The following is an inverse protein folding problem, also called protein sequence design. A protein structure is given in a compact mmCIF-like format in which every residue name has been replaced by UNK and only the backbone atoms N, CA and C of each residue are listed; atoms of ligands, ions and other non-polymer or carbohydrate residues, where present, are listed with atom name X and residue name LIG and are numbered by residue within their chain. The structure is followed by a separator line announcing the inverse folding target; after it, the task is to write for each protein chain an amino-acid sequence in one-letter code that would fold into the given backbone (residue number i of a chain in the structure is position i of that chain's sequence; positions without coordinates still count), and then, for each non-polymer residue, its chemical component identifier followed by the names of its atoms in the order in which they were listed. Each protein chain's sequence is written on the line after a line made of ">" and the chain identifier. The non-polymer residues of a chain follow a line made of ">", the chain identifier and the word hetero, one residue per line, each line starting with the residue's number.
data_IF_599068969397
#
_entry.id   IF_599068969397
#
_cell.length_a   1.000
_cell.length_b   1.000
_cell.length_c   1.000
_cell.angle_alpha   90.00
_cell.angle_beta   90.00
_cell.angle_gamma   90.00
#
_symmetry.space_group_name_H-M   'P 1'
#
loop_
_entity.id
_entity.type
_entity.pdbx_description
1 polymer ?
#
# COMPACT_ATOMS: atom_id res chain seq x y z
N UNK A 1 -18.73 -4.01 30.91
CA UNK A 1 -17.72 -4.13 29.35
C UNK A 1 -16.41 -5.08 29.67
N UNK A 2 -16.36 -6.33 29.44
CA UNK A 2 -15.07 -6.85 29.55
C UNK A 2 -13.87 -6.19 28.40
N UNK A 3 -12.62 -5.38 29.00
CA UNK A 3 -11.86 -5.30 28.11
C UNK A 3 -10.96 -6.85 27.99
N UNK A 4 -11.47 -7.08 26.30
CA UNK A 4 -10.53 -8.39 26.09
C UNK A 4 -9.21 -7.68 25.62
N UNK A 5 -8.52 -8.07 26.61
CA UNK A 5 -6.72 -7.82 26.05
C UNK A 5 -6.45 -8.43 24.77
N UNK A 6 -6.61 -8.08 23.76
CA UNK A 6 -6.29 -8.06 22.14
C UNK A 6 -4.57 -8.33 22.43
N UNK A 7 -4.33 -10.10 22.35
CA UNK A 7 -3.32 -10.48 22.19
C UNK A 7 -3.12 -9.98 20.92
N UNK A 8 -1.93 -9.54 20.66
CA UNK A 8 -1.48 -8.93 19.52
C UNK A 8 -0.86 -10.41 19.16
N UNK A 9 -0.48 -10.68 18.06
CA UNK A 9 0.47 -11.42 17.64
C UNK A 9 1.45 -10.94 16.74
N UNK A 10 2.75 -11.33 17.29
CA UNK A 10 4.36 -10.45 17.30
C UNK A 10 4.72 -10.95 16.04
N UNK A 11 5.61 -10.63 15.17
CA UNK A 11 6.48 -11.73 14.65
C UNK A 11 7.72 -12.14 15.78
N UNK A 12 7.86 -13.58 15.21
CA UNK A 12 8.68 -13.69 16.16
C UNK A 12 10.13 -14.47 15.45
N UNK A 13 10.14 -14.00 14.31
CA UNK A 13 11.29 -14.98 12.96
C UNK A 13 11.16 -13.94 11.55
N UNK A 14 12.18 -13.48 11.45
CA UNK A 14 12.80 -12.72 9.76
C UNK A 14 12.97 -13.57 9.22
N UNK A 15 12.95 -15.04 9.30
CA UNK A 15 13.84 -16.24 8.23
C UNK A 15 12.57 -16.84 7.37
N UNK A 16 12.58 -16.69 5.80
CA UNK A 16 12.13 -17.47 5.41
C UNK A 16 12.51 -18.94 5.11
N UNK A 17 11.83 -19.71 5.04
CA UNK A 17 12.15 -21.40 5.17
C UNK A 17 12.18 -21.94 3.93
N UNK A 18 13.59 -22.06 3.41
CA UNK A 18 13.51 -22.56 2.05
C UNK A 18 13.19 -24.27 1.99
N UNK A 19 13.03 -24.93 3.23
CA UNK A 19 12.33 -26.74 3.21
C UNK A 19 10.91 -26.35 2.72
N UNK A 20 10.15 -25.55 3.03
CA UNK A 20 8.47 -25.13 2.82
C UNK A 20 8.59 -25.44 1.16
N UNK A 21 9.41 -25.09 0.04
CA UNK A 21 9.04 -25.05 -0.89
C UNK A 21 10.11 -26.08 -1.98
N UNK A 22 10.65 -27.61 -1.06
CA UNK A 22 11.59 -28.48 -1.49
C UNK A 22 10.64 -28.91 -2.86
N UNK A 23 9.86 -29.00 -2.51
CA UNK A 23 9.00 -30.37 -4.42
C UNK A 23 8.76 -29.15 -5.01
N UNK A 24 8.67 -27.52 -5.16
CA UNK A 24 8.80 -26.97 -6.27
C UNK A 24 10.06 -26.61 -7.25
N UNK A 25 9.53 -27.09 -8.39
CA UNK A 25 10.99 -26.84 -9.85
C UNK A 25 11.54 -25.45 -10.13
N UNK A 26 10.21 -24.48 -10.36
CA UNK A 26 10.36 -23.33 -10.52
C UNK A 26 10.92 -21.95 -9.66
N UNK A 27 11.51 -21.75 -9.66
CA UNK A 27 12.40 -20.43 -9.05
C UNK A 27 11.47 -19.57 -8.08
N UNK A 28 10.07 -19.08 -9.17
CA UNK A 28 9.35 -18.06 -8.81
C UNK A 28 7.90 -18.66 -7.40
N UNK A 29 7.72 -20.44 -8.02
CA UNK A 29 7.16 -20.97 -6.97
C UNK A 29 7.28 -21.17 -5.80
N UNK A 30 8.69 -21.52 -6.28
CA UNK A 30 9.87 -21.68 -5.07
C UNK A 30 9.42 -20.19 -4.02
N UNK A 31 9.73 -19.10 -4.54
CA UNK A 31 9.74 -17.88 -3.61
C UNK A 31 8.07 -17.76 -3.08
N UNK A 32 7.43 -17.75 -3.95
CA UNK A 32 6.07 -17.36 -3.91
C UNK A 32 5.57 -18.44 -2.65
N UNK A 33 5.98 -19.80 -2.84
CA UNK A 33 5.84 -20.16 -1.05
C UNK A 33 6.16 -20.18 -0.38
N UNK A 34 7.40 -20.05 -0.01
CA UNK A 34 8.08 -19.52 1.51
C UNK A 34 7.63 -17.90 1.63
N UNK A 35 7.26 -17.20 1.00
CA UNK A 35 6.82 -15.85 1.57
C UNK A 35 5.48 -16.26 1.46
N UNK A 36 4.69 -16.80 1.31
CA UNK A 36 3.50 -16.71 1.62
C UNK A 36 3.56 -17.55 2.71
N UNK A 37 3.73 -18.55 2.90
CA UNK A 37 3.81 -19.51 3.88
C UNK A 37 4.30 -18.30 5.38
N UNK A 38 5.47 -17.86 5.02
CA UNK A 38 6.09 -16.60 6.14
C UNK A 38 4.84 -15.98 6.78
N UNK A 39 4.14 -15.03 5.86
CA UNK A 39 3.25 -14.10 5.98
C UNK A 39 2.36 -14.21 6.53
N UNK A 40 1.68 -15.61 6.34
CA UNK A 40 0.61 -16.43 6.57
C UNK A 40 0.72 -16.74 8.54
N UNK A 41 2.36 -17.01 8.62
CA UNK A 41 2.66 -17.66 10.23
C UNK A 41 2.70 -16.13 11.01
N UNK A 42 3.34 -15.39 10.35
CA UNK A 42 3.80 -14.35 11.22
C UNK A 42 3.54 -13.17 11.03
N UNK A 43 2.28 -12.66 10.42
CA UNK A 43 1.63 -11.80 9.74
C UNK A 43 0.34 -11.65 10.36
N UNK A 44 -0.47 -10.54 10.79
CA UNK A 44 -1.54 -10.95 11.21
C UNK A 44 -2.15 -9.57 10.41
N UNK A 45 -3.78 -9.25 10.81
CA UNK A 45 -4.53 -8.19 9.94
C UNK A 45 -4.31 -6.61 10.09
N UNK A 46 -3.79 -5.79 9.36
CA UNK A 46 -3.09 -4.41 10.17
C UNK A 46 -4.70 -3.57 10.41
N UNK A 47 -5.87 -4.20 9.64
CA UNK A 47 -7.24 -3.49 10.69
C UNK A 47 -7.90 -3.68 11.76
N UNK A 48 -6.97 -5.62 12.21
CA UNK A 48 -7.99 -6.13 13.30
C UNK A 48 -7.05 -6.75 14.22
N UNK A 49 -5.55 -6.85 13.86
CA UNK A 49 -5.05 -7.52 14.54
C UNK A 49 -5.12 -9.43 15.08
N UNK A 50 -5.96 -9.52 13.99
CA UNK A 50 -6.66 -11.08 13.61
C UNK A 50 -5.64 -12.00 12.43
N UNK A 51 -5.47 -13.02 12.84
CA UNK A 51 -4.38 -14.09 11.56
C UNK A 51 -5.37 -14.18 10.37
N UNK A 52 -4.45 -13.84 9.34
CA UNK A 52 -5.01 -14.02 8.10
C UNK A 52 -4.91 -15.25 8.16
N UNK A 53 -5.76 -15.85 6.73
CA UNK A 53 -6.19 -17.13 6.21
C UNK A 53 -5.06 -17.12 4.49
N UNK A 54 -4.69 -18.00 4.44
CA UNK A 54 -4.45 -18.19 2.41
C UNK A 54 -5.86 -18.65 1.81
N UNK A 55 -5.75 -17.79 1.10
CA UNK A 55 -6.74 -18.41 -0.11
C UNK A 55 -6.52 -20.29 -0.82
N UNK A 56 -7.76 -20.73 -1.14
CA UNK A 56 -7.36 -22.30 -2.04
C UNK A 56 -6.57 -21.87 -2.76
N UNK A 57 -5.08 -22.45 -3.35
CA UNK A 57 -4.85 -22.13 -4.53
C UNK A 57 -5.99 -22.26 -5.88
N UNK A 58 -5.52 -21.63 -6.84
CA UNK A 58 -6.59 -20.97 -8.06
C UNK A 58 -7.54 -20.33 -7.71
N UNK A 59 -7.91 -19.73 -6.77
CA UNK A 59 -8.86 -18.10 -6.38
C UNK A 59 -8.30 -17.41 -6.83
N UNK A 60 -9.00 -16.58 -8.35
CA UNK A 60 -7.95 -15.09 -8.82
C UNK A 60 -8.73 -14.29 -8.48
N UNK A 61 -8.47 -14.17 -6.51
CA UNK A 61 -9.13 -12.98 -5.84
C UNK A 61 -8.26 -12.44 -5.26
N UNK A 62 -7.32 -12.96 -4.45
CA UNK A 62 -5.93 -12.68 -3.69
C UNK A 62 -5.27 -13.67 -2.92
N UNK A 63 -4.18 -13.77 -2.34
CA UNK A 63 -3.38 -14.60 -1.78
C UNK A 63 -3.84 -14.94 -0.20
N UNK A 64 -4.59 -13.83 0.56
CA UNK A 64 -5.24 -13.80 2.03
C UNK A 64 -6.32 -13.05 2.10
N UNK A 65 -6.83 -13.64 3.33
CA UNK A 65 -8.29 -12.85 3.69
C UNK A 65 -8.32 -13.17 5.22
N UNK A 66 -8.64 -11.42 5.68
CA UNK A 66 -9.06 -11.68 6.62
C UNK A 66 -10.70 -12.58 7.34
N UNK A 67 -10.79 -13.39 7.81
CA UNK A 67 -11.93 -13.51 8.34
C UNK A 67 -13.04 -13.09 9.39
N UNK A 68 -12.62 -11.99 10.22
CA UNK A 68 -13.34 -10.98 10.77
C UNK A 68 -13.23 -9.72 9.93
N UNK A 69 -12.35 -9.53 9.16
CA UNK A 69 -12.99 -7.83 8.36
C UNK A 69 -13.03 -7.88 7.12
N UNK A 70 -12.94 -9.46 6.38
CA UNK A 70 -13.32 -9.76 5.37
C UNK A 70 -12.30 -8.94 4.62
N UNK A 71 -11.47 -8.19 4.47
CA UNK A 71 -10.39 -7.52 3.76
C UNK A 71 -9.75 -8.34 2.84
N UNK A 72 -9.14 -8.55 2.24
CA UNK A 72 -8.32 -9.01 1.17
C UNK A 72 -7.34 -8.49 0.90
N UNK A 73 -6.10 -9.58 0.97
CA UNK A 73 -4.33 -8.90 0.70
C UNK A 73 -4.01 -9.57 -0.10
N UNK A 74 -2.83 -8.98 -1.33
CA UNK A 74 -2.29 -9.45 -2.30
C UNK A 74 -0.78 -8.99 -1.92
N UNK A 75 -0.10 -10.45 -2.20
CA UNK A 75 1.20 -10.61 -1.60
C UNK A 75 2.43 -9.82 -2.55
N UNK A 76 2.96 -9.35 -3.15
CA UNK A 76 4.46 -9.15 -3.95
C UNK A 76 5.68 -9.00 -2.80
N UNK A 77 6.34 -10.22 -3.71
CA UNK A 77 7.91 -10.32 -2.81
C UNK A 77 8.72 -10.38 -4.14
N UNK A 78 9.93 -9.80 -3.07
CA UNK A 78 11.16 -9.48 -4.15
C UNK A 78 12.39 -9.86 -3.15
N UNK A 79 13.29 -10.17 -3.88
CA UNK A 79 14.64 -10.45 -3.31
C UNK A 79 15.31 -9.27 -3.52
N UNK A 80 16.14 -8.80 -2.39
CA UNK A 80 16.56 -7.35 -2.78
C UNK A 80 15.62 -6.23 -2.58
N UNK A 81 16.44 -4.75 -3.30
CA UNK A 81 15.59 -3.75 -2.62
C UNK A 81 13.67 -3.82 -3.55
N UNK A 82 13.00 -3.19 -3.04
CA UNK A 82 11.97 -3.34 -3.16
C UNK A 82 11.61 -1.90 -4.55
N UNK A 83 11.26 -1.45 -5.52
CA UNK A 83 12.35 -0.38 -6.49
C UNK A 83 10.88 0.18 -6.90
N UNK A 84 11.21 1.30 -7.27
CA UNK A 84 10.26 2.51 -7.90
C UNK A 84 9.26 1.78 -8.64
N UNK A 85 8.99 0.17 -9.18
CA UNK A 85 7.74 -0.01 -9.93
C UNK A 85 7.87 -1.75 -9.30
N UNK A 86 6.81 -2.36 -9.47
CA UNK A 86 6.42 -3.84 -9.14
C UNK A 86 5.75 -4.83 -10.13
N UNK A 87 6.23 -5.34 -10.86
CA UNK A 87 5.53 -5.83 -12.01
C UNK A 87 4.27 -6.91 -10.77
N UNK A 88 3.28 -6.55 -11.50
CA UNK A 88 2.03 -7.29 -11.97
C UNK A 88 1.37 -7.94 -13.00
N UNK A 89 0.43 -8.27 -12.57
CA UNK A 89 -0.57 -9.31 -13.90
C UNK A 89 -1.41 -8.20 -14.85
N UNK A 90 -2.12 -9.05 -15.76
CA UNK A 90 -2.85 -7.97 -16.79
C UNK A 90 -3.33 -6.79 -16.14
N UNK A 91 -2.98 -5.94 -17.05
CA UNK A 91 -3.45 -4.56 -16.58
C UNK A 91 -5.13 -3.99 -16.65
N UNK A 92 -5.82 -4.79 -17.63
CA UNK A 92 -7.50 -4.99 -17.33
C UNK A 92 -7.79 -5.15 -16.23
N UNK A 93 -7.00 -6.38 -15.60
CA UNK A 93 -7.36 -7.24 -14.30
C UNK A 93 -7.39 -6.34 -13.17
N UNK A 94 -6.42 -5.83 -13.10
CA UNK A 94 -5.32 -5.22 -12.02
C UNK A 94 -6.53 -3.68 -11.84
N UNK A 95 -6.62 -2.58 -13.07
CA UNK A 95 -8.22 -2.37 -13.10
C UNK A 95 -9.11 -2.04 -12.30
N UNK A 96 -9.42 -3.07 -13.17
CA UNK A 96 -10.85 -3.88 -12.50
C UNK A 96 -11.10 -4.72 -11.08
N UNK A 97 -10.22 -4.82 -10.31
CA UNK A 97 -9.99 -5.28 -8.93
C UNK A 97 -9.80 -4.12 -8.52
N UNK A 98 -9.25 -2.96 -8.39
CA UNK A 98 -8.32 -2.28 -7.61
C UNK A 98 -9.87 -0.70 -7.46
N UNK A 99 -10.75 -0.67 -8.62
CA UNK A 99 -11.52 -0.25 -8.89
C UNK A 99 -13.34 -0.69 -8.20
N UNK A 100 -13.08 -1.94 -7.73
CA UNK A 100 -14.12 -2.43 -7.29
C UNK A 100 -14.18 -2.37 -5.94
N UNK A 101 -15.50 -2.70 -5.46
CA UNK A 101 -16.25 -2.75 -3.85
C UNK A 101 -15.00 -3.96 -2.69
N UNK A 102 -14.26 -4.83 -3.63
CA UNK A 102 -13.35 -5.91 -2.96
C UNK A 102 -12.04 -5.40 -3.43
N UNK A 103 -11.22 -4.06 -3.58
CA UNK A 103 -10.00 -4.08 -3.90
C UNK A 103 -9.09 -4.71 -2.70
N UNK A 104 -7.76 -5.37 -3.03
CA UNK A 104 -7.19 -6.33 -2.16
C UNK A 104 -6.41 -4.61 -1.55
N UNK A 105 -5.63 -5.13 -0.19
CA UNK A 105 -4.75 -4.14 0.13
C UNK A 105 -3.37 -4.67 -0.19
N UNK A 106 -2.51 -4.65 -0.66
CA UNK A 106 -1.04 -5.38 -0.83
C UNK A 106 -0.15 -5.60 0.15
N UNK A 107 0.69 -6.29 0.43
CA UNK A 107 1.61 -6.35 1.13
C UNK A 107 3.09 -6.61 0.21
N UNK A 108 4.23 -5.66 0.60
CA UNK A 108 5.31 -5.47 -0.17
C UNK A 108 6.43 -6.36 0.90
N UNK A 109 6.70 -7.20 0.12
CA UNK A 109 7.99 -7.99 1.15
C UNK A 109 9.42 -7.91 0.58
N UNK A 110 10.22 -7.35 1.16
CA UNK A 110 11.70 -7.83 0.72
C UNK A 110 12.39 -8.40 1.39
N UNK A 111 12.98 -9.56 0.72
CA UNK A 111 13.95 -10.37 1.04
C UNK A 111 15.73 -10.22 0.88
N UNK A 112 16.50 -10.53 1.65
CA UNK A 112 17.95 -10.54 1.15
C UNK A 112 18.42 -11.93 0.73
N UNK A 113 20.17 -12.25 0.23
CA UNK A 113 20.29 -13.46 -0.24
C UNK A 113 20.28 -14.65 0.70
N UNK A 114 20.45 -14.71 2.06
CA UNK A 114 20.33 -15.67 2.97
C UNK A 114 18.80 -15.79 3.77
N UNK A 115 17.92 -15.04 2.60
CA UNK A 115 16.49 -15.76 3.21
C UNK A 115 15.83 -14.55 3.98
N UNK A 116 16.34 -13.69 4.63
CA UNK A 116 15.76 -12.77 5.98
C UNK A 116 14.96 -11.56 5.66
N UNK A 117 13.80 -11.77 5.68
CA UNK A 117 13.08 -10.48 5.70
C UNK A 117 13.41 -8.74 6.01
N UNK A 118 13.81 -8.24 4.98
CA UNK A 118 14.22 -6.72 5.38
C UNK A 118 13.20 -5.84 5.42
N UNK A 119 12.28 -5.73 4.50
CA UNK A 119 11.19 -4.97 4.58
C UNK A 119 10.24 -5.60 4.11
N UNK A 120 8.68 -5.61 5.33
CA UNK A 120 7.36 -5.81 5.21
C UNK A 120 6.59 -4.66 4.98
N UNK A 121 5.92 -4.41 4.31
CA UNK A 121 4.86 -3.22 4.65
C UNK A 121 3.68 -3.29 4.09
N UNK A 122 2.27 -3.38 4.53
CA UNK A 122 1.08 -3.32 3.81
C UNK A 122 0.92 -1.37 3.10
N UNK A 123 0.06 -1.35 2.17
CA UNK A 123 -0.14 -0.45 1.28
C UNK A 123 -1.77 -0.68 1.00
N UNK A 124 -2.60 -0.14 2.48
CA UNK A 124 -4.44 -0.28 1.80
C UNK A 124 -5.04 0.39 0.55
N UNK A 125 -5.70 -0.88 0.22
CA UNK A 125 -6.82 -0.62 -0.61
C UNK A 125 -6.86 0.67 -1.63
N UNK A 126 -7.81 1.40 -0.68
CA UNK A 126 -8.01 3.04 -1.24
C UNK A 126 -6.26 3.89 -1.18
N UNK A 127 -5.57 3.35 -0.62
CA UNK A 127 -4.49 4.04 -1.72
C UNK A 127 -4.08 3.70 -3.85
N UNK A 128 -4.49 3.08 -3.76
CA UNK A 128 -5.05 2.22 -4.85
C UNK A 128 -5.93 2.98 -6.15
N UNK A 129 -5.25 3.79 -7.23
CA UNK A 129 -6.05 4.39 -7.99
C UNK A 129 -5.47 4.06 -9.46
N UNK A 130 -6.16 3.94 -10.52
CA UNK A 130 -5.40 4.15 -11.69
C UNK A 130 -4.40 4.54 -12.10
N UNK A 131 -4.23 5.76 -11.57
CA UNK A 131 -2.59 6.67 -11.92
C UNK A 131 -1.22 5.98 -11.21
N UNK A 132 -1.53 5.04 -10.21
CA UNK A 132 -0.68 4.27 -9.89
C UNK A 132 0.14 3.00 -10.14
N UNK A 133 -0.87 2.62 -11.41
CA UNK A 133 -0.82 1.49 -12.20
C UNK A 133 -0.47 1.67 -13.54
N UNK A 134 0.64 1.62 -13.63
CA UNK A 134 1.37 1.87 -15.13
C UNK A 134 1.20 0.36 -16.60
N UNK A 135 0.34 0.84 -17.25
CA UNK A 135 0.07 0.02 -18.88
C UNK A 135 1.59 -0.09 -19.39
N UNK A 136 2.04 -1.89 -19.05
CA UNK A 136 3.31 -1.91 -20.00
C UNK A 136 2.95 -2.38 -21.41
N UNK A 137 3.75 -2.21 -22.05
CA UNK A 137 3.84 -2.39 -23.95
C UNK A 137 3.60 -3.97 -23.80
N UNK A 138 2.85 -4.29 -24.69
CA UNK A 138 2.03 -5.56 -24.99
C UNK A 138 3.58 -6.36 -25.08
N UNK A 139 3.00 -7.77 -24.76
CA UNK A 139 4.15 -8.71 -25.36
C UNK A 139 4.07 -8.99 -27.20
N UNK A 140 5.57 -8.98 -27.38
CA UNK A 140 5.91 -9.32 -28.97
C UNK A 140 5.49 -9.82 -29.31
N UNK A 141 4.95 -10.30 -30.68
CA UNK A 141 4.39 -11.27 -31.43
C UNK A 141 4.95 -12.61 -31.44
N UNK A 142 6.23 -12.88 -31.28
CA UNK A 142 6.89 -14.30 -31.08
C UNK A 142 6.45 -14.53 -29.70
N UNK A 143 6.70 -14.05 -28.86
CA UNK A 143 5.99 -14.50 -27.45
C UNK A 143 4.86 -15.65 -27.09
N UNK A 144 4.99 -16.17 -26.49
CA UNK A 144 3.98 -17.49 -26.01
C UNK A 144 2.10 -17.07 -25.88
N UNK A 145 2.34 -15.44 -25.49
CA UNK A 145 1.34 -14.64 -24.97
C UNK A 145 1.51 -13.05 -25.99
N UNK A 146 1.61 -13.70 -27.43
CA UNK A 146 1.33 -12.41 -27.80
C UNK A 146 0.20 -11.29 -27.54
N UNK A 147 0.66 -10.35 -27.27
CA UNK A 147 -0.40 -9.13 -27.24
C UNK A 147 -0.93 -8.59 -25.82
N UNK A 148 -0.41 -10.02 -24.74
CA UNK A 148 -1.03 -9.65 -23.88
C UNK A 148 -0.01 -7.94 -22.92
N UNK A 149 -0.94 -7.81 -22.57
CA UNK A 149 0.08 -6.23 -21.33
C UNK A 149 -0.39 -6.69 -19.78
N UNK A 150 0.52 -6.42 -19.52
CA UNK A 150 0.56 -6.49 -17.92
C UNK A 150 0.87 -4.93 -17.57
N UNK A 151 1.23 -4.99 -15.99
CA UNK A 151 1.18 -3.88 -15.39
C UNK A 151 2.38 -3.49 -14.43
N UNK A 152 2.27 -2.11 -14.25
CA UNK A 152 3.57 -2.12 -13.03
C UNK A 152 3.01 -0.93 -11.80
N UNK A 153 2.75 -1.41 -10.76
CA UNK A 153 2.41 -0.54 -9.63
C UNK A 153 3.48 0.52 -9.06
N UNK A 154 3.47 1.55 -9.48
CA UNK A 154 4.26 2.22 -8.79
C UNK A 154 4.15 2.84 -7.56
N UNK A 155 4.84 2.11 -7.06
CA UNK A 155 5.73 2.08 -5.65
C UNK A 155 5.80 3.49 -5.24
N UNK A 156 6.98 4.56 -6.30
CA UNK A 156 7.52 5.65 -5.90
C UNK A 156 5.80 6.65 -5.70
N UNK A 157 4.45 6.32 -6.13
CA UNK A 157 3.51 7.60 -6.19
C UNK A 157 3.19 6.96 -4.97
N UNK A 158 2.62 5.68 -3.80
CA UNK A 158 2.38 5.69 -2.79
C UNK A 158 3.10 6.41 -1.49
N UNK A 159 2.39 7.81 -1.40
CA UNK A 159 3.10 8.62 0.04
C UNK A 159 3.34 7.57 1.18
N UNK A 160 4.20 8.16 1.92
CA UNK A 160 5.05 7.34 2.68
C UNK A 160 3.71 6.99 3.89
N UNK A 161 3.14 7.77 4.43
CA UNK A 161 1.35 7.19 5.13
C UNK A 161 0.74 5.85 4.30
N UNK A 162 1.14 5.50 3.54
CA UNK A 162 0.27 4.55 2.66
C UNK A 162 1.32 3.49 2.54
N UNK A 163 2.18 3.53 3.03
CA UNK A 163 3.59 1.98 3.67
C UNK A 163 3.96 2.13 4.67
N UNK A 164 2.72 1.05 5.58
CA UNK A 164 2.68 0.76 6.69
C UNK A 164 3.11 -0.02 7.09
N UNK A 165 4.19 0.13 7.73
CA UNK A 165 5.75 -1.42 8.04
C UNK A 165 5.29 -2.19 9.12
N UNK A 166 5.40 -3.23 8.79
CA UNK A 166 5.29 -4.28 9.91
C UNK A 166 7.06 -4.92 9.98
N UNK A 167 7.67 -4.74 9.45
CA UNK A 167 9.27 -5.04 9.44
C UNK A 167 9.80 -3.35 8.26
N UNK A 168 10.94 -2.78 9.07
CA UNK A 168 11.49 -1.93 8.27
C UNK A 168 13.34 -2.17 8.92
N UNK A 169 13.93 -2.57 7.38
CA UNK A 169 15.33 -2.62 7.88
C UNK A 169 15.71 -3.86 8.64
N UNK A 170 14.86 -4.78 8.77
CA UNK A 170 15.15 -6.10 9.53
C UNK A 170 14.50 -5.66 11.01
N UNK A 171 14.14 -4.16 11.00
CA UNK A 171 13.50 -4.08 12.79
C UNK A 171 11.98 -4.72 12.20
N UNK A 172 11.48 -5.05 13.47
CA UNK A 172 9.79 -5.55 13.64
C UNK A 172 9.56 -4.27 14.04
N UNK A 173 8.21 -4.22 13.88
CA UNK A 173 7.52 -3.00 14.78
C UNK A 173 5.93 -3.67 15.60
N UNK A 174 5.49 -3.28 16.60
CA UNK A 174 4.46 -3.17 17.19
C UNK A 174 3.54 -3.69 16.66
N UNK A 175 2.94 -4.34 16.63
CA UNK A 175 1.09 -4.86 15.81
C UNK A 175 0.62 -3.92 15.83
N UNK A 176 0.83 -3.09 17.66
CA UNK A 176 -0.37 -1.89 17.60
C UNK A 176 -0.27 -0.71 16.94
N UNK A 177 1.08 -0.64 16.79
CA UNK A 177 1.32 0.22 15.69
C UNK A 177 0.82 0.52 14.39
N UNK A 178 1.02 -0.59 13.77
CA UNK A 178 0.58 -1.14 12.78
C UNK A 178 -0.71 -0.95 12.29
N UNK A 179 -1.41 -1.52 13.63
CA UNK A 179 -3.00 -1.31 13.26
C UNK A 179 -3.41 0.52 13.44
N UNK A 180 -2.92 1.09 14.51
CA UNK A 180 -3.28 2.29 14.69
C UNK A 180 -3.03 2.94 13.26
N UNK A 181 -1.59 2.92 12.76
CA UNK A 181 -1.29 3.18 11.34
C UNK A 181 -2.05 3.38 10.29
N UNK A 182 -2.73 1.88 10.12
CA UNK A 182 -3.76 1.57 9.30
C UNK A 182 -4.99 2.10 9.60
N UNK A 183 -5.49 2.16 10.80
CA UNK A 183 -6.33 3.48 10.83
C UNK A 183 -6.89 4.43 10.93
N UNK A 184 -5.89 5.14 10.87
CA UNK A 184 -5.48 6.63 10.88
C UNK A 184 -5.70 6.85 8.98
N UNK A 185 -4.93 6.17 8.47
CA UNK A 185 -5.65 6.15 6.88
C UNK A 185 -6.76 5.84 6.28
N UNK A 186 -7.83 5.31 7.33
CA UNK A 186 -9.71 4.83 6.87
C UNK A 186 -9.93 6.02 6.63
N UNK A 187 -9.74 7.48 6.52
CA UNK A 187 -10.69 8.56 6.05
C UNK A 187 -10.70 8.16 4.72
N UNK A 188 -9.50 7.60 3.93
CA UNK A 188 -9.75 7.46 2.41
C UNK A 188 -10.52 6.22 2.23
N UNK A 189 -11.01 5.55 2.87
CA UNK A 189 -12.16 4.81 2.81
C UNK A 189 -13.55 5.04 2.08
N UNK A 190 -14.41 4.87 1.17
CA UNK A 190 -15.63 5.59 1.52
C UNK A 190 -15.90 6.34 0.35
N UNK A 191 -14.28 7.40 0.06
CA UNK A 191 -14.77 8.59 -0.60
C UNK A 191 -14.11 7.51 -2.61
N UNK A 192 -14.97 8.33 -3.68
CA UNK A 192 -14.84 7.74 -5.04
C UNK A 192 -13.42 8.03 -5.16
N UNK A 193 -13.04 7.49 -6.45
CA UNK A 193 -12.04 7.49 -6.88
C UNK A 193 -11.34 8.68 -6.93
N UNK A 194 -11.83 9.66 -7.59
CA UNK A 194 -11.08 11.14 -8.11
C UNK A 194 -11.26 12.34 -6.40
N UNK A 195 -11.78 11.88 -5.73
CA UNK A 195 -11.81 12.26 -3.97
C UNK A 195 -10.49 11.76 -3.83
N UNK A 196 -10.35 10.37 -3.58
CA UNK A 196 -8.84 9.45 -3.37
C UNK A 196 -8.09 10.01 -3.97
N UNK A 197 -7.96 10.63 -5.25
CA UNK A 197 -6.59 10.99 -6.77
C UNK A 197 -6.72 11.91 -5.66
N UNK A 198 -7.16 13.17 -5.74
CA UNK A 198 -7.10 14.30 -5.20
C UNK A 198 -6.30 14.64 -3.71
N UNK A 199 -6.72 13.61 -2.86
CA UNK A 199 -6.43 13.83 -1.68
C UNK A 199 -5.08 12.56 -1.51
N UNK A 200 -4.51 11.85 -1.91
CA UNK A 200 -3.46 10.97 -1.90
C UNK A 200 -2.62 12.25 -2.79
N UNK A 201 -2.85 13.14 -3.63
CA UNK A 201 -1.90 13.58 -4.31
C UNK A 201 -1.11 14.91 -3.77
N UNK A 202 -1.83 15.75 -3.32
CA UNK A 202 -1.98 16.39 -1.79
C UNK A 202 -0.72 16.14 -0.60
N UNK A 203 -1.43 15.16 -0.13
CA UNK A 203 -0.57 14.33 0.88
C UNK A 203 0.66 14.31 0.48
N UNK A 204 0.93 13.51 -0.35
CA UNK A 204 2.10 13.35 -1.47
C UNK A 204 2.94 15.01 -1.68
N UNK A 205 2.39 15.63 -1.89
CA UNK A 205 3.03 17.57 -1.78
C UNK A 205 3.51 17.59 -0.87
N UNK A 206 2.30 17.51 0.69
CA UNK A 206 2.44 17.56 2.02
C UNK A 206 3.81 16.95 2.46
N UNK A 207 3.89 15.69 2.17
CA UNK A 207 5.36 15.13 2.45
C UNK A 207 6.66 15.35 2.01
N UNK A 208 6.07 15.82 0.66
CA UNK A 208 7.51 16.04 -0.17
C UNK A 208 8.17 17.62 0.50
N UNK A 209 7.66 18.16 1.06
CA UNK A 209 7.85 19.40 2.11
C UNK A 209 9.07 18.88 2.48
N UNK A 210 8.77 17.71 3.87
CA UNK A 210 10.06 17.43 4.40
C UNK A 210 9.86 18.45 5.48
N UNK A 211 9.04 18.86 6.06
CA UNK A 211 8.74 19.39 7.61
C UNK A 211 7.35 19.12 8.21
N UNK A 212 7.57 19.17 9.65
CA UNK A 212 6.78 18.68 10.44
C UNK A 212 5.10 20.27 10.52
N UNK A 213 6.16 21.32 9.93
CA UNK A 213 5.12 22.57 9.97
C UNK A 213 4.96 22.58 8.54
N UNK A 214 4.40 23.18 7.74
CA UNK A 214 4.22 23.97 6.58
C UNK A 214 3.00 25.02 5.93
N UNK A 215 3.45 25.78 5.43
CA UNK A 215 2.26 27.07 5.11
C UNK A 215 1.32 26.79 4.14
N UNK A 216 0.14 27.63 3.68
CA UNK A 216 -0.74 27.51 2.82
C UNK A 216 0.16 28.06 1.45
N UNK A 217 1.10 28.91 1.60
CA UNK A 217 1.87 29.51 0.44
C UNK A 217 2.65 28.48 -0.06
N UNK A 218 3.75 27.25 0.94
CA UNK A 218 4.73 26.25 0.65
C UNK A 218 3.54 25.51 -0.45
N UNK A 219 2.41 25.05 0.25
CA UNK A 219 1.37 23.94 -0.86
C UNK A 219 1.15 24.75 -1.98
N UNK A 220 0.81 25.43 -2.05
CA UNK A 220 1.11 26.69 -3.48
C UNK A 220 1.89 26.34 -4.80
N UNK A 221 3.17 26.35 -4.19
CA UNK A 221 4.17 26.03 -5.09
C UNK A 221 4.09 24.72 -5.85
N UNK A 222 2.99 23.72 -5.14
CA UNK A 222 2.57 22.45 -6.31
C UNK A 222 1.53 22.71 -6.65
N UNK A 223 1.07 24.20 -7.44
CA UNK A 223 0.06 24.45 -8.31
C UNK A 223 0.15 23.64 -9.68
N UNK A 224 1.15 23.98 -10.10
CA UNK A 224 1.70 23.38 -11.54
C UNK A 224 1.62 22.20 -11.92
N UNK A 225 2.07 21.47 -10.63
CA UNK A 225 2.57 20.09 -10.22
C UNK A 225 0.82 19.36 -10.54
N UNK A 226 0.19 19.63 -9.54
CA UNK A 226 -1.27 19.25 -9.53
C UNK A 226 -2.08 19.08 -10.61
N UNK A 227 -1.73 20.62 -11.36
CA UNK A 227 -2.55 20.95 -12.36
C UNK A 227 -2.25 20.31 -13.74
N UNK A 228 -0.79 19.17 -13.69
CA UNK A 228 -0.56 18.47 -14.80
C UNK A 228 -1.04 16.85 -14.26
N UNK A 229 -1.53 16.67 -12.78
CA UNK A 229 -1.89 15.26 -12.34
C UNK A 229 -4.17 15.48 -12.76
N UNK A 230 -4.21 16.94 -12.97
CA UNK A 230 -5.81 17.00 -12.80
C UNK A 230 -6.09 18.10 -14.02
N UNK A 231 -6.08 17.53 -15.08
CA UNK A 231 -5.65 18.72 -16.42
C UNK A 231 -7.65 19.77 -16.69
N UNK A 232 -8.68 18.61 -16.13
CA UNK A 232 -9.65 18.95 -16.07
C UNK A 232 -10.14 19.99 -14.77
N UNK A 233 -9.29 20.01 -14.00
CA UNK A 233 -9.22 20.97 -13.03
C UNK A 233 -8.85 22.27 -13.07
N UNK A 234 -9.60 23.49 -13.08
CA UNK A 234 -9.26 24.79 -13.28
C UNK A 234 -8.92 26.08 -11.96
N UNK A 235 -9.42 25.37 -10.90
CA UNK A 235 -9.23 25.80 -9.68
C UNK A 235 -8.57 25.15 -8.39
N UNK A 236 -6.99 25.10 -9.11
CA UNK A 236 -6.12 24.37 -8.21
C UNK A 236 -5.45 24.61 -6.76
N UNK A 237 -5.53 26.19 -6.88
CA UNK A 237 -5.37 26.59 -5.41
C UNK A 237 -6.90 26.40 -4.39
N UNK A 238 -8.13 26.98 -4.68
CA UNK A 238 -9.19 26.78 -4.02
C UNK A 238 -9.35 25.17 -3.76
N UNK A 239 -8.82 23.94 -4.66
CA UNK A 239 -9.01 22.58 -4.67
C UNK A 239 -7.87 22.33 -3.51
N UNK A 240 -6.30 22.63 -3.89
CA UNK A 240 -5.50 22.33 -2.59
C UNK A 240 -5.96 22.91 -0.74
N UNK A 241 -6.82 24.17 -0.84
CA UNK A 241 -7.61 24.46 0.63
C UNK A 241 -8.30 23.40 0.85
N UNK A 242 -8.91 22.96 0.12
CA UNK A 242 -10.04 22.17 0.22
C UNK A 242 -9.64 20.55 0.71
N UNK A 243 -8.61 20.15 0.09
CA UNK A 243 -7.98 18.81 0.54
C UNK A 243 -7.38 19.23 1.68
N UNK A 244 -6.43 20.38 1.81
CA UNK A 244 -5.88 20.58 3.60
C UNK A 244 -6.55 20.61 4.46
N UNK A 245 -8.30 20.99 4.22
CA UNK A 245 -9.32 21.48 5.21
C UNK A 245 -9.98 19.58 5.63
N UNK A 246 -9.96 18.78 4.04
CA UNK A 246 -10.38 17.12 4.66
C UNK A 246 -9.23 17.00 5.15
N UNK A 247 -8.06 16.93 4.96
CA UNK A 247 -6.60 16.30 5.98
C UNK A 247 -6.86 16.99 6.85
N UNK A 248 -7.48 17.79 7.25
CA UNK A 248 -7.41 18.03 8.77
C UNK A 248 -8.66 17.70 9.64
N UNK A 249 -10.03 17.75 8.73
CA UNK A 249 -11.06 16.98 9.83
C UNK A 249 -10.83 16.13 10.00
N UNK A 250 -10.01 15.00 8.82
CA UNK A 250 -9.79 13.73 9.29
C UNK A 250 -8.95 13.72 10.49
N UNK A 251 -8.48 14.73 10.87
CA UNK A 251 -6.77 14.09 11.97
C UNK A 251 -5.83 14.16 11.59
N UNK A 252 -5.68 14.14 9.83
CA UNK A 252 -3.95 13.68 9.45
C UNK A 252 -2.94 15.03 9.38
N UNK A 253 -3.88 16.30 9.49
CA UNK A 253 -3.31 18.06 10.07
C UNK A 253 -4.22 18.20 11.10
N UNK A 254 -3.37 18.97 11.83
CA UNK A 254 -3.66 20.51 12.58
C UNK A 254 -3.22 21.67 12.05
N UNK A 255 -4.33 22.40 12.85
CA UNK A 255 -3.63 24.07 12.54
C UNK A 255 -2.50 24.37 13.88
N UNK A 256 -1.58 24.50 13.02
CA UNK A 256 -0.55 25.37 14.28
C UNK A 256 -0.93 26.94 14.32
N UNK A 257 -1.19 27.95 13.09
CA UNK A 257 -2.04 28.82 13.21
C UNK A 257 -2.54 29.28 11.75
N UNK A 258 -2.86 30.65 11.53
CA UNK A 258 -4.00 30.87 10.69
C UNK A 258 -3.04 30.99 9.25
N UNK A 259 -3.23 29.67 8.14
CA UNK A 259 -2.58 29.28 6.97
C UNK A 259 -1.40 28.52 7.45
N UNK A 260 -1.66 27.95 8.48
CA UNK A 260 -0.12 26.99 8.88
C UNK A 260 -0.63 25.97 9.25
N UNK A 261 -0.10 24.76 8.80
CA UNK A 261 -0.72 23.40 8.76
C UNK A 261 0.20 22.45 9.60
N UNK A 262 0.42 21.52 10.51
CA UNK A 262 0.96 20.30 11.03
C UNK A 262 0.85 18.85 11.02
N UNK A 263 1.84 17.92 10.27
CA UNK A 263 1.37 16.67 10.74
C UNK A 263 0.85 16.29 11.75
N UNK A 264 -0.02 15.68 12.12
CA UNK A 264 -0.28 15.31 13.65
C UNK A 264 0.41 13.59 13.88
N UNK A 265 0.80 13.08 13.37
CA UNK A 265 1.74 11.85 13.16
C UNK A 265 3.14 11.91 12.00
N UNK A 266 4.54 12.45 12.50
CA UNK A 266 5.91 12.25 11.78
C UNK A 266 6.64 11.29 12.06
#
# INVERSE_FOLDING_TARGET
>A
MKSSILHFHHITSLALRPEVAAGYKSASKKVGKMTETWLGEQVVCPACGRRLRHYEPNRPVADFLCPECRLDFELKSKKGPISTTVNDGAYSKMIERITSDTAPSFFFLQYDAEYMVRNLFVTPAHYFTPEIIEERAPLKPMAQRAGWVGCNILTKAIPASGRIYYVRDGQVRPTEEVCEQYHHTAFLSGRNLEQRGWLIDVMTCVERLRKPEFTLQEMYAFESHLAQLHPDNHNIRPKIRQQLQFLRDAGYLTFASRGCYKLTHS
#
